data_IF_364507397674
#
_entry.id   IF_364507397674
#
_cell.length_a   1.000
_cell.length_b   1.000
_cell.length_c   1.000
_cell.angle_alpha   90.00
_cell.angle_beta   90.00
_cell.angle_gamma   90.00
#
_symmetry.space_group_name_H-M   'P 1'
#
loop_
_entity.id
_entity.type
_entity.pdbx_description
1 polymer ?
#
# COMPACT_ATOMS: atom_id res chain seq x y z
N UNK A 1 6.82 11.23 15.35
CA UNK A 1 7.25 10.35 16.36
C UNK A 1 8.44 9.60 15.83
N UNK A 2 9.53 9.41 17.17
CA UNK A 2 10.83 8.15 16.38
C UNK A 2 10.38 7.19 16.42
N UNK A 3 10.25 6.26 15.29
CA UNK A 3 9.63 5.45 15.48
C UNK A 3 11.38 3.94 15.62
N UNK A 4 10.94 3.09 16.85
CA UNK A 4 12.10 2.09 17.66
C UNK A 4 11.42 0.69 17.30
N UNK A 5 9.98 0.68 17.32
CA UNK A 5 9.44 -0.81 17.16
C UNK A 5 8.94 -1.02 16.19
N UNK A 6 8.63 -2.07 16.22
CA UNK A 6 8.20 -3.12 14.93
C UNK A 6 6.82 -2.66 14.26
N UNK A 7 6.01 -2.46 14.93
CA UNK A 7 4.93 -1.04 15.07
C UNK A 7 5.08 -0.48 15.60
N UNK A 8 4.89 0.58 14.77
CA UNK A 8 4.39 2.18 15.44
C UNK A 8 3.27 2.32 16.04
N UNK A 9 2.51 2.27 15.08
CA UNK A 9 0.74 2.94 15.14
C UNK A 9 0.10 1.36 15.05
N UNK A 10 -0.70 0.94 16.08
CA UNK A 10 -1.50 -0.49 16.06
C UNK A 10 -2.34 -0.08 16.86
N UNK A 11 -4.05 -0.25 16.15
CA UNK A 11 -4.97 -0.68 16.85
C UNK A 11 -5.53 -2.14 16.99
N UNK A 12 -5.53 -2.45 17.98
CA UNK A 12 -6.06 -3.57 19.41
C UNK A 12 -7.05 -3.81 19.60
N UNK A 13 -7.90 -4.96 19.53
CA UNK A 13 -9.12 -5.08 20.64
C UNK A 13 -9.19 -4.90 22.13
N UNK A 14 -9.89 -4.09 22.18
CA UNK A 14 -10.27 -4.34 23.83
C UNK A 14 -10.03 -5.32 24.34
N UNK A 15 -10.25 -5.16 25.93
CA UNK A 15 -9.88 -6.46 26.47
C UNK A 15 -11.35 -7.36 26.36
N UNK A 16 -12.76 -6.27 26.16
CA UNK A 16 -13.50 -7.38 25.87
C UNK A 16 -13.65 -7.89 24.32
N UNK A 17 -12.59 -7.61 23.62
CA UNK A 17 -12.52 -8.33 22.46
C UNK A 17 -13.64 -7.64 21.10
N UNK A 18 -13.34 -6.35 21.72
CA UNK A 18 -14.75 -5.58 20.31
C UNK A 18 -13.02 -4.80 20.06
N UNK A 19 -13.42 -4.47 18.33
CA UNK A 19 -12.43 -3.20 17.88
C UNK A 19 -12.72 -1.85 18.65
N UNK A 20 -12.20 -0.98 19.30
CA UNK A 20 -12.10 0.44 19.00
C UNK A 20 -13.08 1.16 17.37
N UNK A 21 -13.46 2.23 18.01
CA UNK A 21 -14.59 2.70 16.81
C UNK A 21 -14.16 4.10 16.65
N UNK A 22 -14.17 4.78 15.71
CA UNK A 22 -13.89 6.12 14.98
C UNK A 22 -12.44 6.38 15.65
N UNK A 23 -11.26 5.35 15.40
CA UNK A 23 -10.08 5.74 15.76
C UNK A 23 -9.26 6.47 14.31
N UNK A 24 -9.41 7.13 14.65
CA UNK A 24 -8.61 8.32 13.59
C UNK A 24 -6.72 9.05 14.02
N UNK A 25 -6.31 8.53 13.30
CA UNK A 25 -4.64 9.56 13.95
C UNK A 25 -4.24 10.32 12.55
N UNK A 26 -4.16 11.64 12.92
CA UNK A 26 -3.98 12.77 11.75
C UNK A 26 -2.87 13.44 12.01
N UNK A 27 -2.51 13.96 11.26
CA UNK A 27 -1.63 15.36 11.11
C UNK A 27 0.22 14.54 11.53
N UNK A 28 0.11 13.61 11.89
CA UNK A 28 1.24 12.47 12.61
C UNK A 28 2.27 12.44 11.17
N UNK A 29 3.52 12.97 11.58
CA UNK A 29 4.72 12.05 11.46
C UNK A 29 5.61 11.05 11.83
N UNK A 30 5.77 10.06 11.00
CA UNK A 30 6.48 8.67 11.40
C UNK A 30 7.74 8.64 11.03
N UNK A 31 9.06 8.98 11.56
CA UNK A 31 10.31 9.16 11.26
C UNK A 31 10.82 7.47 11.79
N UNK A 32 11.44 6.42 10.52
CA UNK A 32 11.66 5.50 10.49
C UNK A 32 13.43 5.33 10.89
N UNK A 33 14.07 6.33 10.85
CA UNK A 33 15.40 6.32 10.94
C UNK A 33 16.52 4.93 11.61
N UNK A 34 15.45 4.89 12.81
CA UNK A 34 16.37 4.28 13.99
C UNK A 34 15.43 2.61 14.44
N UNK A 35 14.32 2.43 13.06
CA UNK A 35 13.71 1.52 12.85
C UNK A 35 14.45 0.35 11.80
N UNK A 36 14.21 -0.74 12.69
CA UNK A 36 14.72 -1.98 11.25
C UNK A 36 14.32 -1.69 10.16
N UNK A 37 14.89 -1.90 8.65
CA UNK A 37 14.62 -1.88 7.66
C UNK A 37 12.84 -2.87 7.29
N UNK A 38 12.73 -4.34 8.14
CA UNK A 38 11.83 -4.71 7.91
C UNK A 38 10.59 -4.39 9.12
N UNK A 39 10.71 -2.99 9.83
CA UNK A 39 9.38 -2.56 10.31
C UNK A 39 7.93 -2.25 9.79
N UNK A 40 6.73 -2.42 10.04
CA UNK A 40 5.89 -2.33 9.57
C UNK A 40 5.26 -0.88 10.54
N UNK A 41 5.30 0.57 10.03
CA UNK A 41 4.86 0.79 10.87
C UNK A 41 3.29 1.21 11.31
N UNK A 42 2.70 1.04 10.29
CA UNK A 42 1.08 1.05 9.94
C UNK A 42 0.78 -0.38 10.17
N UNK A 43 0.32 -1.04 10.98
CA UNK A 43 -0.50 -1.87 11.09
C UNK A 43 -2.15 -2.35 11.70
N UNK A 44 -2.67 -3.05 10.75
CA UNK A 44 -4.23 -2.88 11.49
C UNK A 44 -4.72 -4.51 11.34
N UNK A 45 -4.04 -5.21 12.79
CA UNK A 45 -4.24 -6.81 12.98
C UNK A 45 -5.96 -7.23 12.63
N UNK A 46 -6.31 -6.66 13.70
CA UNK A 46 -7.69 -6.94 13.94
C UNK A 46 -8.61 -6.12 13.60
N UNK A 47 -8.09 -4.77 14.08
CA UNK A 47 -9.00 -3.84 13.77
C UNK A 47 -8.69 -2.52 12.83
N UNK A 48 -9.44 -2.16 12.34
CA UNK A 48 -9.36 -0.52 11.26
C UNK A 48 -9.76 0.60 11.70
N UNK A 49 -8.33 1.21 11.29
CA UNK A 49 -8.61 2.94 11.08
C UNK A 49 -8.52 3.60 10.37
N UNK A 50 -8.38 4.92 10.41
CA UNK A 50 -7.96 6.07 9.65
C UNK A 50 -6.76 6.65 10.21
N UNK A 51 -5.58 6.71 9.06
CA UNK A 51 -4.28 7.33 8.98
C UNK A 51 -4.42 8.23 8.09
N UNK A 52 -4.62 9.87 8.48
CA UNK A 52 -5.02 10.83 7.61
C UNK A 52 -3.83 12.21 7.67
N UNK A 53 -3.40 12.81 6.59
CA UNK A 53 -2.42 13.54 6.91
C UNK A 53 -1.14 13.58 7.55
N UNK A 54 -0.90 12.33 7.22
CA UNK A 54 0.52 11.81 7.72
C UNK A 54 1.33 12.22 6.75
N UNK A 55 2.77 12.12 7.27
CA UNK A 55 4.01 11.76 6.61
C UNK A 55 5.15 10.66 7.27
N UNK A 56 5.31 9.46 6.29
CA UNK A 56 5.92 8.45 6.70
C UNK A 56 7.16 8.42 6.04
N UNK A 57 8.04 8.24 6.98
CA UNK A 57 9.75 8.04 5.80
C UNK A 57 10.87 7.83 6.57
N UNK A 58 11.37 7.49 6.03
CA UNK A 58 12.79 6.33 6.73
C UNK A 58 12.42 5.52 7.34
N UNK A 59 11.66 4.47 6.99
CA UNK A 59 10.78 3.13 6.94
C UNK A 59 11.40 2.22 5.74
N UNK A 60 11.29 0.91 5.65
CA UNK A 60 11.79 0.08 4.99
C UNK A 60 10.65 -0.75 4.22
N UNK A 61 9.59 -1.38 5.48
CA UNK A 61 8.43 -1.27 4.95
C UNK A 61 7.12 -0.37 5.59
N UNK A 62 6.13 0.06 5.45
CA UNK A 62 5.35 1.00 5.56
C UNK A 62 4.13 0.80 6.65
N UNK A 63 3.60 -0.42 5.70
CA UNK A 63 2.31 -0.95 6.36
C UNK A 63 1.86 -1.79 5.89
N UNK A 64 0.56 -2.75 6.86
CA UNK A 64 0.43 -4.16 6.23
C UNK A 64 -1.17 -3.95 6.75
N UNK A 65 -1.76 -3.41 6.10
CA UNK A 65 -3.32 -3.50 5.91
C UNK A 65 -4.39 -4.49 6.25
N UNK A 66 -5.43 -4.54 7.31
CA UNK A 66 -5.93 -6.17 7.14
C UNK A 66 -7.49 -5.68 6.68
N UNK A 67 -8.00 -4.90 7.97
CA UNK A 67 -9.58 -4.82 7.40
C UNK A 67 -10.06 -3.36 7.87
N UNK A 68 -10.77 -3.20 7.16
CA UNK A 68 -11.92 -1.64 7.18
C UNK A 68 -10.63 -0.09 7.54
N UNK A 69 -9.35 -0.38 7.00
CA UNK A 69 -8.37 0.61 7.40
C UNK A 69 -8.42 1.62 5.93
N UNK A 70 -8.35 2.99 6.36
CA UNK A 70 -8.10 3.89 5.30
C UNK A 70 -6.64 4.97 5.33
N UNK A 71 -5.99 4.91 4.52
CA UNK A 71 -5.17 5.54 4.31
C UNK A 71 -4.97 6.90 3.33
N UNK A 72 -5.47 8.03 3.49
CA UNK A 72 -5.25 9.42 3.08
C UNK A 72 -4.56 10.39 3.56
N UNK A 73 -4.78 11.09 2.14
CA UNK A 73 -4.23 12.65 2.60
C UNK A 73 -2.82 12.23 2.64
N UNK A 74 -1.86 11.74 2.10
CA UNK A 74 -0.49 11.49 3.28
C UNK A 74 0.43 11.27 2.55
N UNK A 75 1.88 11.56 2.71
CA UNK A 75 2.94 11.67 1.91
C UNK A 75 3.74 9.86 2.38
N UNK A 76 3.70 9.02 2.08
CA UNK A 76 4.07 7.67 2.13
C UNK A 76 5.21 6.91 1.72
N UNK A 77 6.47 7.48 2.16
CA UNK A 77 7.79 7.15 1.72
C UNK A 77 8.09 6.01 2.35
N UNK A 78 8.73 4.71 1.89
CA UNK A 78 9.31 3.36 1.80
C UNK A 78 10.80 3.70 1.02
N UNK A 79 12.06 4.13 1.71
CA UNK A 79 13.01 4.56 1.49
C UNK A 79 14.17 4.24 2.07
N UNK A 80 14.17 3.34 3.23
CA UNK A 80 15.18 2.96 3.48
C UNK A 80 15.28 1.49 3.18
N UNK A 81 16.61 1.33 2.63
CA UNK A 81 17.14 0.15 2.27
C UNK A 81 17.99 -1.10 3.21
N UNK A 82 17.66 -1.94 2.92
CA UNK A 82 19.07 -2.99 3.86
C UNK A 82 19.04 -4.54 2.95
N UNK A 83 19.69 -5.39 3.91
CA UNK A 83 19.95 -6.67 2.98
C UNK A 83 19.37 -8.00 3.91
N UNK A 84 17.93 -7.39 4.03
CA UNK A 84 16.74 -8.01 5.13
C UNK A 84 15.99 -9.27 4.11
N UNK A 85 16.45 -8.82 2.64
CA UNK A 85 15.06 -9.71 1.85
C UNK A 85 13.80 -9.51 1.31
N UNK A 86 13.37 -8.49 2.70
CA UNK A 86 12.05 -8.54 2.54
C UNK A 86 11.39 -7.72 1.44
N UNK A 87 10.59 -8.12 0.83
CA UNK A 87 9.37 -7.63 0.50
C UNK A 87 8.83 -6.08 0.99
N UNK A 88 9.60 -5.06 0.28
CA UNK A 88 8.94 -3.50 0.64
C UNK A 88 8.45 -3.07 -0.04
N UNK A 89 7.10 -2.01 0.11
CA UNK A 89 6.32 -1.15 -0.42
C UNK A 89 5.96 -0.06 0.66
N UNK A 90 5.32 0.95 -0.43
CA UNK A 90 5.00 2.33 0.32
C UNK A 90 3.23 2.53 1.23
N UNK A 91 2.50 1.46 0.55
CA UNK A 91 0.56 1.09 1.02
C UNK A 91 0.43 -0.55 0.58
N UNK A 92 0.08 -1.43 1.80
CA UNK A 92 -0.19 -2.23 1.53
C UNK A 92 -0.72 -3.81 2.24
N UNK A 93 -1.16 -4.83 1.18
CA UNK A 93 -1.65 -5.67 2.16
C UNK A 93 -1.37 -7.13 1.69
N UNK A 94 -1.44 -8.00 2.77
CA UNK A 94 -0.99 -9.70 2.77
C UNK A 94 -2.42 -10.72 2.86
N UNK A 95 -3.49 -9.69 2.68
CA UNK A 95 -4.56 -10.74 2.33
C UNK A 95 -5.43 -9.32 3.61
N UNK A 96 -6.84 -8.95 3.43
CA UNK A 96 -7.55 -8.23 3.69
C UNK A 96 -9.06 -7.96 3.47
N UNK A 97 -9.80 -7.37 3.70
CA UNK A 97 -10.82 -6.64 3.16
C UNK A 97 -11.16 -5.10 3.28
N UNK A 98 -12.03 -4.48 2.58
CA UNK A 98 -12.65 -3.24 2.80
C UNK A 98 -11.68 -1.85 3.53
N UNK A 99 -10.10 -2.11 2.87
CA UNK A 99 -9.46 -1.05 2.96
C UNK A 99 -9.56 0.38 1.81
N UNK A 100 -9.07 1.14 2.04
CA UNK A 100 -8.98 2.43 1.66
C UNK A 100 -7.44 3.27 1.38
N UNK A 101 -7.48 3.82 0.14
CA UNK A 101 -5.70 4.31 -0.26
C UNK A 101 -6.20 5.43 -1.10
N UNK A 102 -6.60 6.59 -0.38
CA UNK A 102 -7.28 7.81 -1.10
C UNK A 102 -6.03 9.04 -0.64
N UNK A 103 -5.51 9.69 -1.86
CA UNK A 103 -5.33 10.97 -2.50
C UNK A 103 -3.75 11.36 -1.60
N UNK A 104 -2.75 10.14 -1.50
CA UNK A 104 -2.18 10.04 -1.12
C UNK A 104 -0.64 10.49 -2.26
N UNK A 105 0.69 10.53 -2.03
CA UNK A 105 2.16 10.31 -2.38
C UNK A 105 2.57 9.24 -1.78
N UNK A 106 2.93 8.08 -2.64
CA UNK A 106 3.21 7.03 -2.21
C UNK A 106 4.50 6.62 -3.10
N UNK A 107 5.28 6.52 -2.16
CA UNK A 107 6.88 6.01 -2.97
C UNK A 107 7.73 4.72 -2.52
N UNK A 108 7.69 3.90 -3.09
CA UNK A 108 9.20 2.83 -2.66
C UNK A 108 10.25 2.86 -3.43
N UNK A 109 11.66 3.47 -2.35
CA UNK A 109 12.57 3.43 -3.14
C UNK A 109 13.80 2.55 -2.74
N UNK A 110 14.63 2.32 -3.75
CA UNK A 110 15.68 1.29 -3.45
C UNK A 110 15.60 -0.19 -3.51
N UNK A 111 16.96 -0.75 -3.15
CA UNK A 111 16.99 -2.29 -2.97
C UNK A 111 15.39 -3.10 -2.10
N UNK A 112 14.86 -3.95 -2.29
CA UNK A 112 13.77 -4.81 -1.81
C UNK A 112 12.65 -4.39 -2.39
N UNK A 113 12.31 -3.28 -2.75
CA UNK A 113 10.87 -2.49 -3.11
C UNK A 113 10.47 -3.78 -4.26
N UNK A 114 8.95 -4.01 -3.88
CA UNK A 114 8.77 -4.77 -4.53
C UNK A 114 7.25 -3.76 -5.34
N UNK A 115 6.68 -2.85 -5.09
CA UNK A 115 5.85 -1.94 -5.79
C UNK A 115 5.50 -0.88 -4.72
N UNK A 116 4.91 -0.02 -5.27
CA UNK A 116 4.35 1.03 -4.57
C UNK A 116 3.20 0.78 -3.37
N UNK A 117 2.08 -0.14 -4.00
CA UNK A 117 1.14 -0.83 -3.64
C UNK A 117 1.38 -2.27 -3.50
N UNK A 118 2.19 -3.05 -2.65
CA UNK A 118 1.78 -4.52 -2.57
C UNK A 118 1.03 -5.26 -2.30
N UNK A 119 -0.06 -6.11 -2.79
CA UNK A 119 -1.10 -6.37 -2.44
C UNK A 119 -0.94 -8.24 -2.87
N UNK A 120 -1.12 -8.89 -1.82
CA UNK A 120 -0.74 -10.01 -2.08
C UNK A 120 -1.52 -11.37 -0.96
N UNK A 121 -2.34 -12.13 -1.39
CA UNK A 121 -3.11 -12.98 -0.84
C UNK A 121 -2.45 -14.36 -0.22
N UNK A 122 -1.53 -13.55 0.95
CA UNK A 122 -0.57 -14.40 1.65
C UNK A 122 -1.38 -14.86 2.40
N UNK A 123 -2.03 -14.59 3.10
CA UNK A 123 -2.95 -15.17 4.54
C UNK A 123 -4.44 -15.04 4.32
N UNK A 124 -5.05 -14.28 3.62
CA UNK A 124 -6.55 -14.37 3.35
C UNK A 124 -6.35 -13.68 2.25
N UNK A 125 -7.72 -13.94 1.32
CA UNK A 125 -8.09 -13.11 0.34
C UNK A 125 -8.11 -11.64 0.39
N UNK A 126 -7.57 -11.10 -0.81
CA UNK A 126 -7.29 -9.61 -1.49
C UNK A 126 -9.29 -9.04 -1.38
N UNK A 127 -9.65 -8.76 -0.86
CA UNK A 127 -10.89 -8.12 -1.66
C UNK A 127 -11.23 -6.49 -1.49
N UNK A 128 -12.26 -6.03 -1.65
CA UNK A 128 -12.92 -4.71 -1.18
C UNK A 128 -12.07 -3.42 -1.09
N UNK A 129 -10.70 -3.27 -1.82
CA UNK A 129 -9.81 -2.40 -2.10
C UNK A 129 -10.26 -1.25 -3.22
N UNK A 130 -10.39 -0.06 -2.39
CA UNK A 130 -10.06 1.42 -3.35
C UNK A 130 -8.96 1.76 -3.27
N UNK A 131 -8.71 2.24 -4.69
CA UNK A 131 -7.61 2.99 -4.62
C UNK A 131 -7.81 3.74 -5.33
N UNK A 132 -7.64 5.11 -5.00
CA UNK A 132 -8.30 6.51 -5.47
C UNK A 132 -7.42 7.90 -5.23
N UNK A 133 -6.93 8.44 -6.54
CA UNK A 133 -6.56 9.90 -6.45
C UNK A 133 -5.56 9.77 -5.67
N UNK A 134 -4.22 8.50 -5.80
CA UNK A 134 -2.99 8.67 -5.71
C UNK A 134 -2.22 9.16 -6.60
N UNK A 135 -0.42 9.64 -6.24
CA UNK A 135 0.70 9.34 -7.15
C UNK A 135 1.44 8.67 -6.35
N UNK A 136 1.66 7.67 -7.30
CA UNK A 136 2.11 6.36 -7.22
C UNK A 136 3.85 6.68 -7.85
N UNK A 137 5.00 5.76 -7.30
CA UNK A 137 6.18 5.87 -7.56
C UNK A 137 6.90 4.57 -7.22
N UNK A 138 7.69 4.20 -8.18
CA UNK A 138 8.33 2.82 -7.39
C UNK A 138 9.83 2.53 -8.30
N UNK A 139 10.76 2.26 -7.39
CA UNK A 139 11.76 1.41 -8.07
C UNK A 139 11.74 -0.30 -7.99
N UNK A 140 10.51 -0.61 -7.51
CA UNK A 140 9.73 -2.11 -7.74
C UNK A 140 9.64 -2.48 -9.31
N UNK A 141 9.25 -3.95 -9.50
CA UNK A 141 9.08 -4.63 -10.76
C UNK A 141 7.46 -4.08 -11.08
N UNK A 142 7.11 -3.72 -10.68
CA UNK A 142 5.71 -3.26 -10.60
C UNK A 142 4.89 -2.07 -9.69
N UNK A 143 4.54 -0.93 -10.13
CA UNK A 143 3.86 0.00 -9.85
C UNK A 143 2.64 -0.35 -8.40
N UNK A 144 2.07 -1.52 -9.12
CA UNK A 144 0.99 -1.94 -7.65
C UNK A 144 1.07 -3.36 -8.24
N UNK A 145 0.58 -4.05 -7.30
CA UNK A 145 -0.15 -5.66 -7.61
C UNK A 145 -1.42 -5.93 -7.08
N UNK A 146 -2.03 -6.19 -7.99
CA UNK A 146 -3.92 -6.08 -7.85
C UNK A 146 -4.43 -6.94 -7.01
N UNK A 147 -3.49 -8.22 -6.21
CA UNK A 147 -3.95 -9.13 -5.38
C UNK A 147 -4.54 -10.36 -6.04
N UNK A 148 -4.74 -10.38 -7.37
CA UNK A 148 -4.99 -11.85 -7.97
C UNK A 148 -3.18 -12.29 -8.81
N UNK A 149 -2.38 -12.99 -7.53
CA UNK A 149 -0.88 -13.43 -7.88
C UNK A 149 -0.96 -14.97 -7.54
N UNK A 150 -0.79 -15.75 -8.93
CA UNK A 150 -0.67 -16.83 -8.89
C UNK A 150 0.06 -17.48 -8.07
N UNK A 151 0.95 -17.73 -7.73
CA UNK A 151 2.05 -18.11 -6.67
C UNK A 151 1.81 -17.78 -5.32
N UNK A 152 0.26 -17.06 -5.14
CA UNK A 152 0.21 -16.99 -3.61
C UNK A 152 -1.50 -17.97 -3.07
N UNK A 153 -0.81 -17.84 -2.00
CA UNK A 153 -1.89 -19.20 -1.39
C UNK A 153 -4.02 -18.51 -1.68
N UNK A 154 -3.89 -17.33 -1.61
CA UNK A 154 -5.07 -16.67 -2.15
C UNK A 154 -5.02 -15.83 -3.59
N UNK A 155 -5.24 -16.77 -4.41
CA UNK A 155 -4.73 -15.92 -5.63
C UNK A 155 -5.63 -15.15 -6.57
N UNK A 156 -7.14 -15.29 -5.93
CA UNK A 156 -8.13 -14.19 -6.13
C UNK A 156 -8.61 -13.25 -5.99
N UNK A 157 -7.98 -12.34 -6.28
CA UNK A 157 -8.40 -10.65 -6.07
C UNK A 157 -9.74 -9.95 -5.95
N UNK A 158 -10.53 -9.78 -5.49
CA UNK A 158 -11.97 -9.13 -6.17
C UNK A 158 -12.38 -8.00 -5.74
N UNK A 159 -12.96 -6.90 -6.47
CA UNK A 159 -14.10 -5.71 -5.77
C UNK A 159 -12.75 -4.53 -5.82
N UNK A 160 -11.35 -4.61 -6.33
CA UNK A 160 -10.22 -4.09 -6.03
C UNK A 160 -10.29 -3.07 -7.42
N UNK A 161 -10.36 -1.79 -6.82
CA UNK A 161 -10.77 -0.73 -7.95
C UNK A 161 -9.83 0.32 -7.50
N UNK A 162 -8.97 0.58 -8.87
CA UNK A 162 -7.76 1.63 -9.02
C UNK A 162 -8.46 2.64 -10.14
N UNK A 163 -9.06 3.32 -9.24
CA UNK A 163 -9.69 4.93 -9.91
C UNK A 163 -8.72 5.84 -9.74
N UNK A 164 -8.79 6.74 -11.52
CA UNK A 164 -7.99 8.39 -11.06
C UNK A 164 -6.65 8.30 -10.44
N UNK A 165 -5.85 7.48 -10.29
CA UNK A 165 -4.65 7.41 -9.97
C UNK A 165 -3.52 8.04 -11.13
N UNK A 166 -2.80 8.65 -10.37
CA UNK A 166 -1.45 8.66 -11.07
C UNK A 166 -0.18 7.98 -10.87
N UNK A 167 -0.11 7.92 -12.24
CA UNK A 167 1.40 6.46 -12.08
C UNK A 167 2.88 7.65 -12.80
N UNK A 168 3.53 7.78 -11.98
CA UNK A 168 5.29 8.74 -12.46
C UNK A 168 5.88 7.49 -12.99
N UNK A 169 6.43 8.41 -13.90
CA UNK A 169 7.81 7.78 -14.85
C UNK A 169 8.97 8.52 -13.83
N UNK A 170 9.19 8.37 -12.66
CA UNK A 170 10.36 9.22 -11.95
C UNK A 170 10.98 7.78 -12.00
N UNK A 171 11.09 6.77 -11.64
CA UNK A 171 12.08 5.87 -11.66
C UNK A 171 12.57 5.24 -12.75
N UNK A 172 11.28 4.63 -13.19
CA UNK A 172 10.91 4.12 -14.61
C UNK A 172 10.06 4.48 -16.13
N UNK A 173 10.23 4.44 -16.86
CA UNK A 173 9.48 4.34 -18.17
C UNK A 173 7.72 4.05 -17.67
N UNK A 174 7.94 2.63 -16.94
CA UNK A 174 6.70 2.01 -16.70
C UNK A 174 5.98 2.23 -15.27
N UNK A 175 6.45 3.34 -14.40
CA UNK A 175 6.17 2.93 -13.11
C UNK A 175 6.19 1.52 -12.35
N UNK A 176 7.53 1.31 -11.76
CA UNK A 176 8.01 0.07 -11.56
C UNK A 176 8.62 -0.09 -12.67
N UNK A 177 9.54 -1.72 -12.95
CA UNK A 177 10.11 -1.88 -13.51
C UNK A 177 9.69 -2.66 -14.92
N UNK A 178 8.64 -3.01 -14.62
CA UNK A 178 7.67 -3.73 -15.99
C UNK A 178 6.40 -3.59 -16.03
N UNK A 179 5.70 -2.43 -15.52
CA UNK A 179 4.53 -2.18 -15.52
C UNK A 179 4.03 -1.02 -14.72
N UNK A 180 2.49 -0.73 -14.47
CA UNK A 180 2.04 0.22 -13.58
C UNK A 180 1.13 -0.96 -12.36
N UNK A 181 0.84 -2.22 -13.53
CA UNK A 181 0.18 -2.80 -12.04
C UNK A 181 0.51 -4.76 -13.31
N UNK A 182 0.36 -5.42 -12.09
CA UNK A 182 0.00 -7.36 -12.48
C UNK A 182 -0.55 -7.33 -11.26
N UNK A 183 -0.98 -8.78 -11.46
CA UNK A 183 -1.86 -9.65 -10.60
C UNK A 183 -2.97 -9.12 -10.61
N UNK A 184 -3.55 -8.51 -11.71
CA UNK A 184 -5.20 -7.53 -11.44
C UNK A 184 -5.78 -8.24 -12.65
N UNK A 185 -7.12 -8.99 -12.49
CA UNK A 185 -7.99 -8.90 -13.23
C UNK A 185 -8.66 -8.19 -13.56
N UNK A 186 -8.49 -7.09 -14.62
CA UNK A 186 -9.64 -5.90 -14.84
C UNK A 186 -10.64 -6.26 -15.68
N UNK A 187 -11.84 -5.91 -15.21
CA UNK A 187 -13.42 -6.25 -15.37
C UNK A 187 -13.46 -7.65 -14.09
N UNK A 188 -12.99 -8.20 -14.03
CA UNK A 188 -13.04 -9.76 -13.55
C UNK A 188 -13.45 -9.42 -11.74
N UNK A 189 -14.27 -10.34 -11.10
CA UNK A 189 -14.78 -10.26 -9.54
C UNK A 189 -14.83 -8.93 -8.84
N UNK A 190 -15.63 -7.88 -10.01
CA UNK A 190 -15.63 -6.53 -8.98
C UNK A 190 -14.17 -5.84 -9.71
N UNK A 191 -13.70 -6.36 -9.86
CA UNK A 191 -12.30 -5.06 -9.95
C UNK A 191 -12.30 -4.26 -11.50
N UNK A 192 -12.11 -3.28 -11.19
CA UNK A 192 -12.08 -1.89 -12.04
C UNK A 192 -10.90 -0.82 -11.83
N UNK A 193 -10.43 -1.24 -13.43
CA UNK A 193 -9.25 0.21 -14.00
C UNK A 193 -9.99 1.14 -14.44
N UNK A 194 -9.88 2.42 -14.22
CA UNK A 194 -10.40 3.76 -14.83
C UNK A 194 -10.04 4.94 -14.20
N UNK A 195 -9.75 5.83 -15.58
CA UNK A 195 -9.81 7.46 -14.82
C UNK A 195 -7.68 7.15 -15.00
N UNK A 196 -7.46 6.06 -14.71
CA UNK A 196 -5.65 6.05 -13.97
C UNK A 196 -4.96 6.75 -15.55
N UNK A 197 -3.86 7.55 -15.01
CA UNK A 197 -3.17 7.98 -16.00
C UNK A 197 -1.78 8.27 -15.57
N UNK A 198 -0.54 8.49 -16.42
CA UNK A 198 0.71 8.90 -16.10
C UNK A 198 0.73 10.39 -15.53
N UNK A 199 1.90 10.65 -14.74
CA UNK A 199 1.56 11.44 -13.83
C UNK A 199 2.01 12.85 -14.92
N UNK A 200 3.08 12.36 -15.64
CA UNK A 200 4.04 13.37 -16.57
C UNK A 200 3.39 13.67 -18.04
N UNK A 201 2.16 13.24 -18.56
CA UNK A 201 1.87 13.75 -19.70
C UNK A 201 0.41 13.46 -19.48
N UNK A 202 -0.51 13.07 -18.51
CA UNK A 202 -2.05 12.93 -18.54
C UNK A 202 -2.59 12.05 -19.30
N UNK A 203 -1.65 10.96 -20.29
CA UNK A 203 -2.25 10.21 -20.50
C UNK A 203 -2.66 9.01 -20.36
N UNK A 204 -3.67 8.06 -20.76
CA UNK A 204 -4.15 6.85 -20.07
C UNK A 204 -2.78 5.88 -19.39
N UNK A 205 -3.01 5.35 -18.68
CA UNK A 205 -2.41 4.39 -17.92
C UNK A 205 -3.17 2.91 -18.11
N UNK A 206 -2.42 2.26 -18.86
CA UNK A 206 -3.75 0.84 -18.74
C UNK A 206 -3.32 -0.30 -18.12
N UNK A 207 -4.31 -1.06 -17.21
CA UNK A 207 -3.91 -2.08 -16.29
C UNK A 207 -3.14 -3.08 -17.44
N UNK A 208 -2.28 -3.58 -17.44
CA UNK A 208 -1.67 -4.73 -18.14
C UNK A 208 -2.36 -6.24 -17.77
#
# INVERSE_FOLDING_TARGET
MNGTGTYMIQVLKKSDGTCPRNVRIEYTEINGTNAAENDIPLYSPDCGYVFDHGYIHNVGRTSRLVNDTTISNSYVFSNRTGSSGAHRGAVGTNGGNNNQIINNVLMCEGVGCSAAIPMYGDFMPVTGLLVQHNLLATTGSYCAYGGSVDSKPYPNGSNIRFIDNHFSTRYFPTCGRYGPITGFDNGVRGNVWTGNVWHETGRAASAN
#
